data_IF_212401929401
#
_entry.id   IF_212401929401
#
_cell.length_a   1.000
_cell.length_b   1.000
_cell.length_c   1.000
_cell.angle_alpha   90.00
_cell.angle_beta   90.00
_cell.angle_gamma   90.00
#
_symmetry.space_group_name_H-M   'P 1'
#
loop_
_entity.id
_entity.type
_entity.pdbx_description
1 polymer ?
#
# COMPACT_ATOMS: atom_id res chain seq x y z
N UNK A 1 12.84 -22.47 -15.73
CA UNK A 1 13.35 -23.92 -16.25
C UNK A 1 14.57 -24.40 -15.06
N UNK A 2 15.61 -23.31 -14.86
CA UNK A 2 16.44 -23.16 -14.10
C UNK A 2 16.26 -24.30 -12.86
N UNK A 3 15.37 -23.64 -12.08
CA UNK A 3 14.86 -24.28 -11.05
C UNK A 3 14.15 -25.24 -11.09
N UNK A 4 13.33 -25.93 -12.16
CA UNK A 4 12.69 -26.98 -12.20
C UNK A 4 13.87 -28.22 -12.66
N UNK A 5 14.58 -28.04 -13.21
CA UNK A 5 15.81 -28.59 -13.55
C UNK A 5 16.97 -29.04 -12.26
N UNK A 6 16.88 -27.94 -11.65
CA UNK A 6 17.57 -28.28 -9.99
C UNK A 6 16.90 -29.32 -9.32
N UNK A 7 15.28 -28.79 -9.28
CA UNK A 7 14.97 -30.22 -8.53
C UNK A 7 14.65 -31.59 -9.19
N UNK A 8 14.92 -31.86 -9.91
CA UNK A 8 14.84 -32.85 -11.39
C UNK A 8 13.10 -33.05 -11.54
N UNK A 9 12.57 -31.91 -12.10
CA UNK A 9 10.71 -31.72 -12.39
C UNK A 9 10.98 -32.05 -13.78
N UNK A 10 10.02 -32.95 -14.10
CA UNK A 10 9.98 -33.18 -15.95
C UNK A 10 9.18 -32.12 -16.20
N UNK A 11 9.72 -31.21 -17.09
CA UNK A 11 8.99 -29.62 -18.03
C UNK A 11 7.97 -30.22 -18.70
N UNK A 12 7.47 -31.45 -18.93
CA UNK A 12 5.74 -32.08 -19.35
C UNK A 12 5.38 -32.23 -18.53
N UNK A 13 5.62 -32.50 -17.02
CA UNK A 13 4.37 -33.01 -16.04
C UNK A 13 4.56 -31.89 -14.83
N UNK A 14 5.49 -30.68 -14.63
CA UNK A 14 5.39 -29.64 -13.81
C UNK A 14 4.73 -28.45 -14.02
N UNK A 15 4.20 -28.51 -12.56
CA UNK A 15 3.31 -27.31 -12.58
C UNK A 15 3.69 -26.00 -12.57
N UNK A 16 3.58 -24.53 -13.60
CA UNK A 16 3.57 -23.63 -13.87
C UNK A 16 2.12 -23.07 -13.56
N UNK A 17 2.28 -21.87 -12.89
CA UNK A 17 1.23 -21.04 -12.19
C UNK A 17 1.88 -19.45 -12.89
N UNK A 18 1.50 -18.74 -13.91
CA UNK A 18 1.12 -17.34 -13.80
C UNK A 18 0.23 -16.73 -13.45
N UNK A 19 0.22 -15.50 -13.61
CA UNK A 19 -0.78 -14.33 -12.49
C UNK A 19 -2.22 -14.54 -13.32
N UNK A 20 -2.73 -15.46 -13.70
CA UNK A 20 -3.90 -15.65 -14.19
C UNK A 20 -4.50 -16.60 -13.44
N UNK A 21 -3.55 -17.62 -12.71
CA UNK A 21 -3.79 -18.63 -11.75
C UNK A 21 -4.66 -17.95 -10.21
N UNK A 22 -3.74 -16.57 -10.07
CA UNK A 22 -4.78 -15.97 -8.81
C UNK A 22 -6.04 -15.66 -8.63
N UNK A 23 -6.42 -16.46 -7.94
CA UNK A 23 -8.52 -16.73 -7.47
C UNK A 23 -8.86 -14.99 -7.22
N UNK A 24 -8.25 -14.26 -6.95
CA UNK A 24 -8.35 -12.50 -6.84
C UNK A 24 -7.97 -11.73 -7.90
N UNK A 25 -7.91 -11.12 -8.99
CA UNK A 25 -6.72 -10.87 -9.52
C UNK A 25 -6.51 -9.63 -9.24
N UNK A 26 -5.05 -9.65 -9.39
CA UNK A 26 -4.25 -7.99 -8.49
C UNK A 26 -3.85 -6.88 -9.80
N UNK A 27 -5.18 -5.84 -9.61
CA UNK A 27 -4.71 -4.99 -10.36
C UNK A 27 -3.20 -4.39 -9.49
N UNK A 28 -2.76 -3.86 -10.71
CA UNK A 28 -1.43 -3.06 -9.91
C UNK A 28 -0.86 -1.73 -10.35
N UNK A 29 -0.77 -0.84 -9.62
CA UNK A 29 -0.16 0.67 -10.38
C UNK A 29 1.50 0.58 -9.55
N UNK A 30 2.34 1.23 -10.19
CA UNK A 30 3.75 1.57 -10.21
C UNK A 30 3.92 2.81 -10.04
N UNK A 31 4.02 3.84 -9.16
CA UNK A 31 4.82 5.13 -8.85
C UNK A 31 5.87 5.43 -8.79
N UNK A 32 6.47 5.95 -9.72
CA UNK A 32 7.94 6.81 -9.77
C UNK A 32 7.92 7.66 -9.12
N UNK A 33 9.01 8.11 -7.95
CA UNK A 33 9.11 9.31 -7.59
C UNK A 33 10.42 9.71 -8.18
N UNK A 34 10.49 10.70 -9.08
CA UNK A 34 11.75 11.47 -9.54
C UNK A 34 12.29 12.75 -8.38
N UNK A 35 12.06 12.96 -7.24
CA UNK A 35 12.41 13.97 -6.43
C UNK A 35 13.72 13.52 -6.32
N UNK A 36 14.68 14.65 -5.99
CA UNK A 36 16.08 13.89 -5.47
C UNK A 36 16.63 14.48 -4.31
N UNK A 37 15.84 15.33 -3.78
CA UNK A 37 15.82 15.60 -2.03
C UNK A 37 15.32 14.90 -1.23
N UNK A 38 15.82 14.10 -0.45
CA UNK A 38 15.58 13.20 0.18
C UNK A 38 13.99 13.30 1.55
N UNK A 39 14.34 14.65 1.78
CA UNK A 39 12.88 15.33 2.17
C UNK A 39 11.52 15.53 1.94
N UNK A 40 12.20 16.66 0.66
CA UNK A 40 11.08 16.96 -0.17
C UNK A 40 10.31 15.30 -1.09
N UNK A 41 11.26 14.15 -0.93
CA UNK A 41 11.03 12.99 -1.74
C UNK A 41 9.98 12.31 -0.91
N UNK A 42 10.42 12.33 0.46
CA UNK A 42 9.37 12.02 1.57
C UNK A 42 8.29 13.05 1.69
N UNK A 43 8.24 13.78 1.80
CA UNK A 43 6.62 14.57 1.84
C UNK A 43 5.88 13.71 0.65
N UNK A 44 6.73 14.24 -0.79
CA UNK A 44 5.68 13.43 -1.67
C UNK A 44 5.23 12.13 -1.56
N UNK A 45 6.63 11.23 -1.22
CA UNK A 45 5.47 10.05 -1.35
C UNK A 45 4.49 9.81 0.09
N UNK A 46 4.75 10.81 1.13
CA UNK A 46 3.36 10.68 1.96
C UNK A 46 2.19 11.41 1.44
N UNK A 47 2.21 12.18 0.71
CA UNK A 47 1.24 12.99 0.18
C UNK A 47 0.09 12.33 -0.86
N UNK A 48 1.15 11.27 -1.64
CA UNK A 48 0.62 10.24 -2.53
C UNK A 48 -0.05 9.38 -2.16
N UNK A 49 0.92 8.64 -0.52
CA UNK A 49 -0.08 7.23 -0.41
C UNK A 49 -1.38 7.68 0.46
N UNK A 50 -1.64 8.91 0.81
CA UNK A 50 -2.63 9.63 1.79
C UNK A 50 -3.61 9.92 0.41
N UNK A 51 -3.36 10.28 -0.34
CA UNK A 51 -4.41 10.37 -1.81
C UNK A 51 -4.92 9.34 -2.10
N UNK A 52 -4.32 8.11 -2.36
CA UNK A 52 -4.39 6.76 -3.33
C UNK A 52 -5.39 6.03 -1.45
N UNK A 53 -4.75 6.42 -0.40
CA UNK A 53 -5.99 5.25 0.66
C UNK A 53 -7.09 6.24 0.53
N UNK A 54 -7.23 7.73 0.53
CA UNK A 54 -8.84 8.03 0.23
C UNK A 54 -9.34 7.84 -0.42
N UNK A 55 -9.16 7.70 -1.74
CA UNK A 55 -9.71 7.31 -3.02
C UNK A 55 -10.04 5.80 -2.79
N UNK A 56 -9.41 4.71 -2.17
CA UNK A 56 -9.42 3.46 -1.73
C UNK A 56 -10.71 3.33 -0.45
N UNK A 57 -10.94 4.27 0.17
CA UNK A 57 -11.58 4.03 1.09
C UNK A 57 -12.98 4.87 0.69
N UNK A 58 -13.17 5.50 -0.06
CA UNK A 58 -14.08 6.23 -0.62
C UNK A 58 -14.50 4.78 -1.16
N UNK A 59 -14.08 4.16 -1.66
CA UNK A 59 -14.57 2.97 -2.77
C UNK A 59 -15.20 2.07 -1.81
N UNK A 60 -15.03 2.26 -0.20
CA UNK A 60 -15.29 0.89 0.27
C UNK A 60 -14.20 -0.13 0.77
N UNK A 61 -13.44 0.30 0.49
CA UNK A 61 -12.08 -0.73 0.29
C UNK A 61 -11.13 -0.42 1.79
N UNK A 62 -10.53 -1.55 2.68
CA UNK A 62 -9.90 -0.95 3.01
C UNK A 62 -8.66 -1.49 2.85
N UNK A 63 -7.60 -0.39 3.47
CA UNK A 63 -6.29 -0.45 2.79
C UNK A 63 -5.03 -0.55 3.86
N UNK A 64 -4.26 -1.09 2.94
CA UNK A 64 -2.83 -1.62 4.17
C UNK A 64 -1.35 -0.79 3.38
N UNK A 65 -0.54 -0.30 4.43
CA UNK A 65 0.66 0.64 4.00
C UNK A 65 1.79 -0.20 4.53
N UNK A 66 2.53 -0.90 3.26
CA UNK A 66 3.67 -1.39 4.13
C UNK A 66 5.19 -0.17 4.33
N UNK A 67 5.54 -0.23 5.02
CA UNK A 67 6.77 0.67 5.22
C UNK A 67 8.37 0.04 5.81
N UNK A 68 9.40 0.67 5.73
CA UNK A 68 10.38 0.11 5.78
C UNK A 68 11.45 -0.26 7.28
N UNK A 69 10.42 0.40 8.66
CA UNK A 69 10.56 0.39 9.36
C UNK A 69 9.50 0.60 10.70
N UNK A 70 9.42 0.12 11.96
CA UNK A 70 8.80 0.06 13.26
C UNK A 70 8.49 2.01 13.12
N UNK A 71 9.47 2.73 13.22
CA UNK A 71 9.62 4.02 13.32
C UNK A 71 9.17 4.75 12.11
N UNK A 72 9.19 3.98 11.33
CA UNK A 72 8.27 5.01 9.98
C UNK A 72 7.03 4.44 9.95
N UNK A 73 6.40 3.32 10.78
CA UNK A 73 4.91 3.23 11.17
C UNK A 73 4.13 4.07 11.80
N UNK A 74 4.93 4.37 12.94
CA UNK A 74 4.66 5.97 13.91
C UNK A 74 4.42 7.11 13.05
N UNK A 75 5.91 7.57 12.04
CA UNK A 75 5.88 8.72 11.49
C UNK A 75 4.82 8.84 10.29
N UNK A 76 4.71 8.11 9.67
CA UNK A 76 3.73 7.67 8.32
C UNK A 76 2.13 8.04 9.17
N UNK A 77 1.76 6.93 10.30
CA UNK A 77 0.38 7.19 11.04
C UNK A 77 0.50 8.31 10.98
N UNK A 78 0.96 8.85 11.82
CA UNK A 78 1.16 10.54 11.95
C UNK A 78 0.77 11.56 11.03
N UNK A 79 1.31 11.57 10.14
CA UNK A 79 1.40 12.40 8.89
C UNK A 79 0.29 12.54 8.30
N UNK A 80 -0.18 10.94 7.97
CA UNK A 80 -1.39 10.29 7.48
C UNK A 80 -2.64 11.02 8.13
N UNK A 81 -2.79 11.32 9.17
CA UNK A 81 -3.63 11.29 10.54
C UNK A 81 -3.27 13.34 10.68
N UNK A 82 -2.36 13.95 10.33
CA UNK A 82 -2.12 15.34 9.80
C UNK A 82 -2.83 15.77 8.42
N UNK A 83 -2.92 15.03 7.31
CA UNK A 83 -3.34 15.55 6.28
C UNK A 83 -4.77 15.34 6.34
N UNK A 84 -5.10 14.25 7.26
CA UNK A 84 -6.99 14.18 7.42
C UNK A 84 -7.58 15.55 8.08
N UNK A 85 -6.87 16.22 8.73
CA UNK A 85 -6.56 17.19 10.00
C UNK A 85 -7.15 18.75 8.72
N UNK A 86 -6.76 19.33 8.20
CA UNK A 86 -6.08 20.49 7.50
C UNK A 86 -7.92 20.72 6.69
N UNK A 87 -8.53 22.45 6.91
CA UNK A 87 -9.74 22.80 6.18
C UNK A 87 -10.69 21.77 6.10
N UNK A 88 -11.81 22.03 6.95
CA UNK A 88 -13.76 22.27 6.98
C UNK A 88 -13.91 21.47 6.62
N UNK A 89 -13.74 20.11 5.80
CA UNK A 89 -14.21 19.20 4.58
C UNK A 89 -15.31 18.13 5.52
N UNK A 90 -15.94 17.48 5.01
CA UNK A 90 -16.98 16.78 5.39
C UNK A 90 -16.10 15.17 5.66
N UNK A 91 -15.06 15.11 5.43
CA UNK A 91 -14.25 14.03 5.84
C UNK A 91 -13.50 13.92 7.01
N UNK A 92 -13.72 15.09 7.93
CA UNK A 92 -13.21 14.10 9.35
C UNK A 92 -14.11 13.30 9.83
N UNK A 93 -15.65 13.08 9.60
CA UNK A 93 -16.35 11.20 9.74
C UNK A 93 -15.83 10.28 8.95
N UNK A 94 -14.80 10.09 8.52
CA UNK A 94 -13.58 9.27 8.02
C UNK A 94 -13.15 8.62 8.98
N UNK A 95 -12.42 9.59 9.61
CA UNK A 95 -11.48 9.20 10.49
C UNK A 95 -11.73 9.22 12.26
N UNK A 96 -12.98 9.72 12.13
CA UNK A 96 -13.49 10.10 13.57
C UNK A 96 -13.81 8.34 14.05
N UNK A 97 -13.44 8.06 15.02
CA UNK A 97 -13.35 6.50 15.99
C UNK A 97 -14.64 5.82 15.69
N UNK A 98 -13.92 4.90 14.80
CA UNK A 98 -14.34 3.35 15.14
C UNK A 98 -13.78 3.21 13.22
N UNK A 99 -13.97 3.68 11.95
CA UNK A 99 -14.20 3.01 10.76
C UNK A 99 -12.80 3.13 10.50
N UNK A 100 -11.83 4.44 10.73
CA UNK A 100 -10.66 5.01 10.53
C UNK A 100 -9.77 3.73 10.52
N UNK A 101 -9.67 3.46 11.78
CA UNK A 101 -9.45 2.46 12.57
C UNK A 101 -9.04 1.11 12.11
N UNK A 102 -9.70 1.05 11.81
CA UNK A 102 -10.59 -0.89 11.26
C UNK A 102 -10.37 -0.80 9.58
N UNK A 103 -10.31 0.40 8.91
CA UNK A 103 -9.69 0.51 7.46
C UNK A 103 -8.54 0.62 7.00
N UNK A 104 -7.72 1.35 7.57
CA UNK A 104 -6.26 1.73 7.24
C UNK A 104 -5.60 1.00 8.47
N UNK A 105 -4.10 -0.27 7.74
CA UNK A 105 -3.27 -0.60 8.86
C UNK A 105 -1.99 -0.28 8.30
N UNK A 106 -1.17 0.08 8.75
CA UNK A 106 0.48 0.33 8.50
C UNK A 106 1.10 -0.30 8.86
N UNK A 107 2.04 -1.22 8.74
CA UNK A 107 2.39 -2.46 9.19
C UNK A 107 3.97 -2.13 8.62
N UNK A 108 4.90 -2.82 9.32
CA UNK A 108 5.84 -3.13 8.88
C UNK A 108 6.21 -4.22 7.66
N UNK A 109 6.75 -4.59 6.76
CA UNK A 109 6.85 -5.41 5.98
C UNK A 109 8.19 -6.18 6.45
#
# INVERSE_FOLDING_TARGET
MEASQFLRVSPETGLFFDSSYCPVPLAQQYIGISEQNFSARNDLLNEICYKKIVDSLRKGHQTMVFVHSRKDTAKTAWKLRKFSKPSGSSLSNLWDMEVGYLALKVILG
#
